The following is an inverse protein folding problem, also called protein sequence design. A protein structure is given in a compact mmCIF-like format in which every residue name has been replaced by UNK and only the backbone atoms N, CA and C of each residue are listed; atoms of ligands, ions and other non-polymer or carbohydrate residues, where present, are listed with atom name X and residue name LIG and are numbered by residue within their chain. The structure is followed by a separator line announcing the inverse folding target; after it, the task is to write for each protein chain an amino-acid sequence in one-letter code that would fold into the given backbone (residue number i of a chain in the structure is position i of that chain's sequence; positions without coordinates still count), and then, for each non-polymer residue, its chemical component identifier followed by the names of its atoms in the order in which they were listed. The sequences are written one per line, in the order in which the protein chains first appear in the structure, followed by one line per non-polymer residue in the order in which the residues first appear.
data_IF_598834577207
#
_entry.id   IF_598834577207
#
_cell.length_a   1.000
_cell.length_b   1.000
_cell.length_c   1.000
_cell.angle_alpha   90.00
_cell.angle_beta   90.00
_cell.angle_gamma   90.00
#
_symmetry.space_group_name_H-M   'P 1'
#
loop_
_entity.id
_entity.type
_entity.pdbx_description
1 polymer ?
#
# COMPACT_ATOMS: atom_id res chain seq x y z
N UNK A 1 -6.89 -3.27 -13.61
CA UNK A 1 -8.11 -1.91 -12.84
C UNK A 1 -7.46 -1.18 -14.04
N UNK A 2 -5.71 -0.84 -13.79
CA UNK A 2 -5.51 0.70 -14.59
C UNK A 2 -5.90 0.76 -15.91
N UNK A 3 -5.69 -0.38 -16.82
CA UNK A 3 -5.87 -0.61 -18.68
C UNK A 3 -7.56 -0.20 -18.72
N UNK A 4 -8.94 -1.05 -17.76
CA UNK A 4 -9.51 -0.46 -17.92
C UNK A 4 -10.32 0.81 -17.47
N UNK A 5 -9.77 1.71 -16.44
CA UNK A 5 -9.50 3.08 -16.27
C UNK A 5 -9.14 3.73 -17.92
N UNK A 6 -7.95 3.22 -18.75
CA UNK A 6 -7.62 4.20 -19.87
C UNK A 6 -8.60 3.97 -20.96
N UNK A 7 -9.01 2.72 -20.78
CA UNK A 7 -9.98 2.35 -21.62
C UNK A 7 -11.52 3.85 -21.55
N UNK A 8 -11.95 3.54 -20.46
CA UNK A 8 -13.43 3.53 -20.16
C UNK A 8 -13.66 5.00 -19.59
N UNK A 9 -12.35 5.13 -18.98
CA UNK A 9 -12.35 6.76 -17.73
C UNK A 9 -11.06 7.63 -18.83
N UNK A 10 -11.15 7.93 -20.03
CA UNK A 10 -9.53 8.05 -20.23
C UNK A 10 -9.54 9.83 -19.86
N UNK A 11 -10.44 10.69 -19.68
CA UNK A 11 -9.95 11.53 -19.16
C UNK A 11 -9.31 11.91 -17.39
N UNK A 12 -9.67 10.80 -17.00
CA UNK A 12 -9.23 10.35 -15.55
C UNK A 12 -7.98 9.86 -15.50
N UNK A 13 -7.84 9.13 -16.48
CA UNK A 13 -6.55 8.81 -16.81
C UNK A 13 -5.35 9.40 -17.03
N UNK A 14 -5.65 10.44 -17.87
CA UNK A 14 -5.01 11.41 -18.70
C UNK A 14 -4.58 12.02 -17.49
N UNK A 15 -5.37 12.46 -16.35
CA UNK A 15 -5.11 13.77 -15.59
C UNK A 15 -4.31 13.00 -14.07
N UNK A 16 -4.05 11.65 -14.00
CA UNK A 16 -3.41 10.82 -13.33
C UNK A 16 -2.15 10.99 -12.83
N UNK A 17 -1.94 11.31 -11.21
CA UNK A 17 -0.53 11.93 -11.14
C UNK A 17 -0.06 11.33 -9.78
N UNK A 18 -0.98 10.13 -9.18
CA UNK A 18 -0.65 9.04 -8.23
C UNK A 18 -1.40 7.99 -7.88
N UNK A 19 -1.08 7.01 -7.79
CA UNK A 19 -1.64 6.01 -7.83
C UNK A 19 -1.44 5.60 -6.11
N UNK A 20 -2.45 5.44 -4.99
CA UNK A 20 -2.61 4.94 -3.94
C UNK A 20 -3.29 3.78 -3.81
N UNK A 21 -3.14 3.06 -2.45
CA UNK A 21 -3.60 1.78 -2.32
C UNK A 21 -4.63 2.86 -0.92
N UNK A 22 -6.13 2.14 -0.56
CA UNK A 22 -6.35 2.18 -0.26
C UNK A 22 -6.22 2.78 1.54
N UNK A 23 -5.15 2.21 1.98
CA UNK A 23 -4.24 2.06 3.23
C UNK A 23 -3.46 3.40 2.75
N UNK A 24 -2.23 3.31 1.52
CA UNK A 24 -1.46 4.57 1.38
C UNK A 24 -1.87 5.78 1.47
N UNK A 25 -3.38 5.71 0.78
CA UNK A 25 -4.29 6.90 0.78
C UNK A 25 -4.69 7.97 2.10
N UNK A 26 -5.12 6.45 3.19
CA UNK A 26 -5.47 6.82 4.72
C UNK A 26 -4.00 7.66 5.08
N UNK A 27 -3.09 7.09 5.08
CA UNK A 27 -1.61 7.76 5.27
C UNK A 27 -1.37 8.88 5.19
N UNK A 28 -1.25 9.10 3.40
CA UNK A 28 -1.39 10.82 3.12
C UNK A 28 -2.25 11.30 3.69
N UNK A 29 -3.35 11.17 3.78
CA UNK A 29 -4.38 12.07 4.80
C UNK A 29 -3.67 12.33 6.19
N UNK A 30 -2.78 11.40 6.63
CA UNK A 30 -2.80 11.49 7.78
C UNK A 30 -1.16 12.12 8.17
N UNK A 31 -0.44 11.68 7.55
CA UNK A 31 0.93 12.47 7.13
C UNK A 31 1.09 13.55 5.92
N UNK A 32 0.37 13.27 5.30
CA UNK A 32 0.77 14.68 3.84
C UNK A 32 1.56 13.70 2.98
N UNK A 33 2.31 12.79 3.24
CA UNK A 33 3.31 11.81 2.40
C UNK A 33 2.91 11.11 1.73
N UNK A 34 3.50 10.76 0.47
CA UNK A 34 3.03 9.69 0.24
C UNK A 34 3.71 8.29 0.09
N UNK A 35 3.73 7.23 0.56
CA UNK A 35 4.41 5.86 0.26
C UNK A 35 2.94 4.40 0.44
N UNK A 36 4.32 3.53 0.41
CA UNK A 36 3.44 2.14 0.00
C UNK A 36 4.17 1.55 0.99
N UNK A 37 3.69 0.38 1.49
CA UNK A 37 3.73 -0.53 2.48
C UNK A 37 4.17 -1.26 1.41
N UNK A 38 5.24 -3.03 2.33
CA UNK A 38 5.65 -3.56 0.79
C UNK A 38 4.57 -4.81 0.97
N UNK A 39 3.96 -5.20 2.12
CA UNK A 39 2.24 -6.08 1.87
C UNK A 39 1.06 -5.73 1.25
N UNK A 40 0.91 -4.57 1.24
CA UNK A 40 -0.11 -3.62 -0.07
C UNK A 40 0.90 -3.42 -1.56
N UNK A 41 2.37 -3.56 -1.55
CA UNK A 41 2.53 -3.35 -2.78
C UNK A 41 2.49 -4.63 -3.41
N UNK A 42 2.61 -5.81 -2.85
CA UNK A 42 2.97 -7.18 -3.17
C UNK A 42 1.41 -7.45 -4.02
N UNK A 43 0.15 -7.31 -3.59
CA UNK A 43 -1.24 -7.18 -3.72
C UNK A 43 -1.09 -6.57 -5.10
N UNK A 44 -0.32 -5.39 -5.60
CA UNK A 44 -0.62 -4.49 -6.91
C UNK A 44 -0.75 -5.69 -8.06
N UNK A 45 0.46 -6.77 -8.07
CA UNK A 45 0.91 -7.52 -9.00
C UNK A 45 2.40 -6.46 -9.98
N UNK A 46 2.92 -5.41 -9.00
CA UNK A 46 3.84 -4.81 -9.72
C UNK A 46 5.22 -4.82 -8.93
N UNK A 47 5.05 -5.07 -7.99
CA UNK A 47 5.85 -5.28 -6.48
C UNK A 47 7.21 -6.84 -7.10
N UNK A 48 8.33 -6.34 -7.48
CA UNK A 48 9.31 -7.39 -7.64
C UNK A 48 9.60 -7.75 -6.41
N UNK A 49 9.69 -9.09 -5.85
CA UNK A 49 9.98 -9.63 -4.63
C UNK A 49 10.98 -9.93 -4.19
N UNK A 50 11.95 -9.97 -5.44
CA UNK A 50 13.35 -10.33 -4.54
C UNK A 50 14.24 -8.93 -4.44
N UNK A 51 13.61 -8.10 -4.87
CA UNK A 51 14.54 -6.42 -4.86
C UNK A 51 13.76 -5.88 -3.96
N UNK A 52 12.27 -5.88 -3.94
CA UNK A 52 11.33 -5.27 -2.87
C UNK A 52 11.34 -3.87 -3.43
N UNK A 53 11.12 -3.66 -4.71
CA UNK A 53 10.97 -2.41 -5.57
C UNK A 53 9.96 -2.70 -6.15
N UNK A 54 9.44 -1.43 -7.35
CA UNK A 54 8.18 -1.39 -8.22
C UNK A 54 9.08 -2.09 -9.73
N UNK A 55 8.04 -3.03 -10.36
CA UNK A 55 8.63 -4.05 -11.62
C UNK A 55 8.83 -2.89 -12.62
N UNK A 56 9.62 -2.77 -12.93
CA UNK A 56 9.21 -1.56 -14.47
C UNK A 56 8.67 -2.40 -15.85
N UNK A 57 9.45 -3.80 -15.70
CA UNK A 57 8.79 -4.82 -16.60
C UNK A 57 7.60 -4.92 -16.56
N UNK A 58 6.91 -5.36 -15.36
CA UNK A 58 5.17 -4.95 -14.95
C UNK A 58 4.62 -4.09 -15.12
N UNK A 59 5.12 -3.24 -14.77
CA UNK A 59 4.62 -1.72 -15.02
C UNK A 59 4.14 -1.23 -16.31
N UNK A 60 5.67 -1.21 -17.30
CA UNK A 60 5.32 -1.11 -18.85
C UNK A 60 4.54 -2.17 -19.45
N UNK A 61 4.58 -3.36 -18.98
CA UNK A 61 3.50 -4.42 -19.34
C UNK A 61 2.06 -3.94 -18.95
N UNK A 62 1.40 -3.26 -18.15
CA UNK A 62 0.14 -2.47 -17.88
C UNK A 62 0.01 -1.66 -18.94
N UNK A 63 1.26 -0.14 -18.96
CA UNK A 63 0.89 0.30 -20.17
C UNK A 63 2.92 0.90 -20.50
N UNK A 64 2.63 0.64 -21.72
CA UNK A 64 4.45 0.67 -22.41
C UNK A 64 4.63 2.51 -22.54
N UNK A 65 3.55 2.96 -22.94
CA UNK A 65 3.35 4.76 -23.56
C UNK A 65 3.32 5.39 -22.21
N UNK A 66 3.49 5.12 -20.36
CA UNK A 66 3.10 5.74 -19.39
C UNK A 66 4.45 4.89 -18.81
N UNK A 67 5.66 6.20 -18.12
CA UNK A 67 5.70 5.54 -17.04
C UNK A 67 4.90 5.56 -15.93
N UNK A 68 4.34 4.94 -15.77
CA UNK A 68 3.89 4.48 -13.82
C UNK A 68 4.62 4.47 -12.77
N UNK A 69 5.67 4.33 -12.78
CA UNK A 69 6.42 4.25 -11.99
C UNK A 69 6.87 5.41 -11.12
N UNK A 70 6.93 6.42 -12.04
CA UNK A 70 6.84 7.73 -11.62
C UNK A 70 5.26 8.53 -10.99
N UNK A 71 4.33 7.34 -11.56
CA UNK A 71 2.81 7.83 -10.50
C UNK A 71 2.60 7.08 -9.12
N UNK A 72 4.04 5.81 -8.87
CA UNK A 72 3.33 5.59 -7.61
C UNK A 72 4.54 5.99 -7.12
N UNK A 73 3.95 6.00 -5.31
CA UNK A 73 4.59 6.35 -4.10
C UNK A 73 6.22 4.94 -3.98
N UNK A 74 6.78 5.99 -3.30
CA UNK A 74 8.44 4.69 -2.72
C UNK A 74 7.63 4.32 -2.03
N UNK A 75 8.34 2.42 -2.22
CA UNK A 75 8.10 1.96 -0.74
C UNK A 75 8.66 1.81 0.76
N UNK A 76 8.10 2.03 1.45
CA UNK A 76 8.63 2.47 2.86
C UNK A 76 9.36 1.00 3.86
N UNK A 77 10.31 1.29 3.86
CA UNK A 77 10.74 0.54 5.44
C UNK A 77 9.94 -0.14 6.44
N UNK A 78 9.76 -1.11 6.57
CA UNK A 78 8.81 -1.72 7.75
C UNK A 78 8.64 -1.07 9.14
N UNK A 79 9.67 -0.40 9.24
CA UNK A 79 10.40 0.40 10.45
C UNK A 79 9.83 2.02 10.61
N UNK A 80 9.71 2.18 9.31
CA UNK A 80 9.42 3.55 8.98
C UNK A 80 8.13 4.07 10.01
N UNK A 81 8.84 5.43 10.66
CA UNK A 81 7.74 6.27 11.36
C UNK A 81 7.75 7.39 10.47
N UNK A 82 6.18 7.78 10.45
CA UNK A 82 6.41 9.74 9.86
C UNK A 82 5.35 10.03 10.66
N UNK A 83 5.80 11.63 11.09
CA UNK A 83 5.23 12.15 11.49
C UNK A 83 3.49 12.59 11.29
N UNK A 84 2.69 12.69 12.01
CA UNK A 84 1.00 12.75 11.50
C UNK A 84 1.35 14.81 11.18
N UNK A 85 0.19 14.92 10.15
CA UNK A 85 -0.07 16.09 9.84
C UNK A 85 -0.41 17.14 10.67
N UNK A 86 -0.27 18.69 10.82
CA UNK A 86 -0.89 19.02 11.91
C UNK A 86 -2.61 19.36 11.61
N UNK A 87 -2.83 19.57 10.80
CA UNK A 87 -4.32 19.05 10.25
C UNK A 87 -4.88 17.84 10.80
N UNK A 88 -4.46 16.81 10.20
CA UNK A 88 -4.64 15.50 10.68
C UNK A 88 -5.43 15.35 12.36
N UNK A 89 -3.95 15.62 12.90
CA UNK A 89 -3.94 15.76 14.39
C UNK A 89 -4.73 16.38 15.08
N UNK A 90 -4.81 18.05 14.57
CA UNK A 90 -5.85 18.77 15.08
C UNK A 90 -7.32 17.83 15.14
N UNK A 91 -7.69 17.41 13.69
CA UNK A 91 -8.99 17.04 13.56
C UNK A 91 -9.10 15.44 14.35
N UNK A 92 -8.24 15.06 14.77
CA UNK A 92 -8.44 13.80 15.31
C UNK A 92 -8.42 13.98 17.32
N UNK A 93 -7.79 15.15 17.80
CA UNK A 93 -7.27 15.69 19.24
C UNK A 93 -6.66 14.88 19.38
N UNK A 94 -4.97 14.77 18.49
CA UNK A 94 -3.89 13.81 19.05
C UNK A 94 -2.93 14.87 19.55
N UNK A 95 -2.02 14.26 19.69
CA UNK A 95 -0.92 15.35 20.08
C UNK A 95 0.18 15.56 18.83
N UNK A 96 0.62 16.42 18.92
CA UNK A 96 1.15 16.91 17.95
C UNK A 96 2.82 15.66 17.46
N UNK A 97 3.32 15.60 18.66
CA UNK A 97 4.11 14.39 18.73
C UNK A 97 3.63 12.64 18.20
N UNK A 98 2.13 12.61 18.29
CA UNK A 98 2.31 11.39 16.95
C UNK A 98 2.84 11.39 16.31
N UNK A 99 3.35 9.74 16.50
CA UNK A 99 3.72 9.53 14.61
C UNK A 99 3.19 7.90 14.48
N UNK A 100 2.75 8.32 12.67
CA UNK A 100 2.31 7.46 12.19
C UNK A 100 2.96 6.16 11.41
N UNK A 101 2.86 4.74 12.03
CA UNK A 101 3.62 3.62 11.26
C UNK A 101 3.07 3.61 9.68
N UNK A 102 4.25 2.62 9.31
CA UNK A 102 3.99 2.55 8.30
C UNK A 102 2.23 1.33 7.62
N UNK A 103 2.04 0.35 8.83
CA UNK A 103 1.40 -0.26 9.24
C UNK A 103 1.19 -1.26 7.82
N UNK A 104 0.33 -2.01 7.00
CA UNK A 104 0.72 -2.58 6.55
C UNK A 104 -1.16 -3.64 6.11
N UNK A 105 -1.24 -4.90 5.37
CA UNK A 105 -2.35 -5.41 4.75
C UNK A 105 -2.99 -6.24 5.66
N UNK A 106 -4.71 -6.76 5.70
CA UNK A 106 -4.71 -7.09 6.92
C UNK A 106 -4.44 -8.84 7.47
N UNK A 107 -4.65 -9.49 6.40
CA UNK A 107 -4.07 -10.95 6.23
C UNK A 107 -2.45 -10.76 6.93
N UNK A 108 -1.80 -10.06 6.61
CA UNK A 108 -0.07 -9.83 7.35
C UNK A 108 -0.45 -9.49 8.80
N UNK A 109 -0.99 -8.22 8.93
CA UNK A 109 -1.47 -8.12 10.31
C UNK A 109 -2.07 -9.15 10.93
N UNK A 110 -2.72 -9.71 10.35
CA UNK A 110 -3.65 -10.89 11.16
C UNK A 110 -2.66 -11.82 11.43
N UNK A 111 -1.74 -12.19 10.38
CA UNK A 111 -0.27 -13.43 10.40
C UNK A 111 0.21 -12.92 11.91
N UNK A 112 0.48 -11.61 11.86
CA UNK A 112 1.63 -10.73 13.14
C UNK A 112 0.92 -11.42 14.24
N UNK A 113 -1.04 -10.67 14.71
CA UNK A 113 -1.25 -10.86 15.32
C UNK A 113 -1.64 -11.84 15.97
N UNK A 114 -1.59 -12.98 15.22
CA UNK A 114 -1.79 -14.51 15.58
C UNK A 114 -0.29 -15.38 15.95
N UNK A 115 0.58 -14.50 16.08
CA UNK A 115 2.11 -14.96 15.91
C UNK A 115 2.36 -16.31 15.25
N UNK A 116 1.65 -16.07 14.01
CA UNK A 116 2.21 -16.41 12.73
C UNK A 116 3.62 -15.64 12.15
N UNK A 117 4.67 -15.97 13.09
CA UNK A 117 5.48 -14.79 12.47
C UNK A 117 7.02 -15.97 12.22
N UNK A 118 6.91 -17.33 12.35
CA UNK A 118 7.82 -18.15 12.30
C UNK A 118 7.04 -19.85 11.54
N UNK A 119 8.22 -19.89 10.10
CA UNK A 119 7.73 -21.38 9.79
C UNK A 119 7.11 -21.81 10.24
N UNK A 120 6.00 -23.04 9.82
CA UNK A 120 5.49 -24.12 10.15
C UNK A 120 4.14 -23.61 10.90
N UNK A 121 3.82 -21.82 10.93
CA UNK A 121 2.60 -21.49 11.85
C UNK A 121 1.43 -21.39 10.67
N UNK A 122 0.60 -21.43 10.85
CA UNK A 122 -0.50 -21.31 9.94
C UNK A 122 -2.12 -20.24 10.61
N UNK A 123 -2.33 -19.15 10.16
CA UNK A 123 -3.43 -19.15 10.15
C UNK A 123 -4.69 -19.07 9.58
N UNK A 124 -5.70 -19.73 10.38
CA UNK A 124 -6.67 -19.68 9.77
C UNK A 124 -7.49 -19.11 10.06
N UNK A 125 -8.49 -17.90 9.15
CA UNK A 125 -9.34 -17.62 9.46
C UNK A 125 -11.10 -18.16 8.84
N UNK A 126 -11.96 -18.58 9.93
CA UNK A 126 -12.99 -19.15 9.40
C UNK A 126 -14.42 -18.35 9.48
N UNK A 127 -14.78 -17.45 8.60
CA UNK A 127 -16.05 -16.39 8.80
C UNK A 127 -16.90 -16.96 7.90
N UNK A 128 -17.98 -16.12 7.20
CA UNK A 128 -19.14 -16.27 5.82
C UNK A 128 -17.65 -16.66 4.62
N UNK A 129 -16.98 -16.34 4.77
CA UNK A 129 -15.71 -16.75 3.80
C UNK A 129 -13.99 -17.53 4.68
N UNK A 130 -13.42 -18.65 4.03
CA UNK A 130 -11.97 -18.43 5.14
C UNK A 130 -10.92 -18.52 4.15
N UNK A 131 -10.19 -17.72 4.74
CA UNK A 131 -8.61 -17.77 4.46
C UNK A 131 -7.87 -18.16 5.06
N UNK A 132 -6.90 -18.93 4.50
CA UNK A 132 -5.70 -19.30 5.34
C UNK A 132 -4.30 -19.10 4.26
N UNK A 133 -3.75 -18.62 5.69
CA UNK A 133 -2.12 -17.93 5.40
C UNK A 133 -1.27 -17.93 5.98
N UNK A 134 0.39 -18.35 5.91
CA UNK A 134 1.45 -18.92 6.69
C UNK A 134 2.55 -17.47 6.46
#
# INVERSE_FOLDING_TARGET
KLPWTRIHRADAYARLATILLPHDYLNFVLTGQRFCELGDASGTGWLDVRTRTWSQELLRATDPDRDLAACLPPIAAPDALFDIAPKAAAALGLAAAVKVAVGGGDNMMAAIGTGCVTEGRLAMSLGTSGTLFA
#
